data_IF_053040773392
#
_entry.id   IF_053040773392
#
_cell.length_a   1.000
_cell.length_b   1.000
_cell.length_c   1.000
_cell.angle_alpha   90.00
_cell.angle_beta   90.00
_cell.angle_gamma   90.00
#
_symmetry.space_group_name_H-M   'P 1'
#
loop_
_entity.id
_entity.type
_entity.pdbx_description
1 polymer ?
#
# COMPACT_ATOMS: atom_id res chain seq x y z
N UNK A 1 15.57 39.48 -15.24
CA UNK A 1 16.56 38.39 -15.47
C UNK A 1 17.10 37.28 -14.51
N UNK A 2 17.13 37.33 -13.52
CA UNK A 2 17.47 36.67 -12.10
C UNK A 2 16.05 35.51 -12.12
N UNK A 3 15.15 36.13 -12.03
CA UNK A 3 13.66 35.33 -11.86
C UNK A 3 13.20 34.97 -13.05
N UNK A 4 13.46 34.85 -14.37
CA UNK A 4 13.22 34.21 -15.53
C UNK A 4 14.00 32.95 -15.24
N UNK A 5 15.65 33.19 -15.54
CA UNK A 5 16.14 31.58 -15.41
C UNK A 5 15.12 30.78 -14.46
N UNK A 6 14.89 31.18 -13.15
CA UNK A 6 14.77 30.45 -11.93
C UNK A 6 13.07 29.69 -12.44
N UNK A 7 12.63 30.61 -13.10
CA UNK A 7 11.48 29.77 -13.54
C UNK A 7 11.54 28.59 -15.02
N UNK A 8 12.56 28.92 -16.11
CA UNK A 8 12.79 27.82 -16.98
C UNK A 8 13.79 26.73 -15.89
N UNK A 9 14.35 26.73 -15.27
CA UNK A 9 14.82 25.52 -14.39
C UNK A 9 13.65 24.68 -13.86
N UNK A 10 13.04 25.60 -12.93
CA UNK A 10 11.77 25.15 -12.72
C UNK A 10 10.80 23.99 -13.67
N UNK A 11 10.54 24.67 -14.83
CA UNK A 11 9.99 24.06 -15.87
C UNK A 11 10.52 22.88 -16.11
N UNK A 12 11.90 22.89 -16.38
CA UNK A 12 12.68 21.62 -16.61
C UNK A 12 12.62 20.51 -15.37
N UNK A 13 12.47 21.16 -14.44
CA UNK A 13 12.23 20.06 -13.45
C UNK A 13 11.26 19.60 -13.17
N UNK A 14 9.95 20.00 -13.37
CA UNK A 14 8.45 19.55 -13.05
C UNK A 14 8.45 18.47 -14.86
N UNK A 15 9.24 18.73 -15.82
CA UNK A 15 8.80 18.30 -16.60
C UNK A 15 9.29 16.87 -16.46
N UNK A 16 10.67 17.06 -16.13
CA UNK A 16 11.35 15.46 -15.53
C UNK A 16 10.58 14.80 -14.38
N UNK A 17 10.31 15.32 -13.56
CA UNK A 17 9.54 14.77 -12.76
C UNK A 17 8.37 13.92 -12.95
N UNK A 18 7.62 14.90 -13.99
CA UNK A 18 7.19 13.85 -14.53
C UNK A 18 7.02 12.73 -15.23
N UNK A 19 8.24 13.14 -16.19
CA UNK A 19 8.58 11.85 -16.88
C UNK A 19 9.14 10.93 -16.09
N UNK A 20 9.68 10.73 -14.44
CA UNK A 20 9.95 9.98 -13.35
C UNK A 20 8.85 9.15 -13.05
N UNK A 21 7.63 10.35 -12.74
CA UNK A 21 6.26 9.56 -12.20
C UNK A 21 5.89 8.43 -13.27
N UNK A 22 5.32 9.24 -14.12
CA UNK A 22 5.09 8.09 -15.75
C UNK A 22 6.10 6.94 -16.06
N UNK A 23 7.28 6.66 -15.54
CA UNK A 23 8.33 5.78 -15.98
C UNK A 23 7.63 4.67 -14.46
N UNK A 24 8.02 5.47 -13.26
CA UNK A 24 7.58 4.45 -12.38
C UNK A 24 5.99 4.10 -12.08
N UNK A 25 5.07 4.60 -12.61
CA UNK A 25 3.41 3.84 -13.03
C UNK A 25 3.97 2.90 -13.72
N UNK A 26 5.07 2.66 -14.88
CA UNK A 26 4.81 1.62 -15.79
C UNK A 26 5.73 0.40 -15.08
N UNK A 27 6.54 0.78 -14.40
CA UNK A 27 7.14 -0.13 -13.69
C UNK A 27 6.43 -0.95 -12.49
N UNK A 28 5.77 0.16 -11.67
CA UNK A 28 4.97 -0.47 -10.70
C UNK A 28 3.84 -1.33 -11.19
N UNK A 29 3.30 -0.99 -12.54
CA UNK A 29 2.06 -2.06 -13.24
C UNK A 29 2.50 -3.08 -13.27
N UNK A 30 4.27 -3.30 -14.31
CA UNK A 30 4.67 -4.35 -14.45
C UNK A 30 5.16 -5.53 -13.00
N UNK A 31 5.12 -4.70 -12.37
CA UNK A 31 5.89 -5.18 -11.17
C UNK A 31 4.58 -5.99 -10.00
N UNK A 32 3.70 -5.61 -10.56
CA UNK A 32 2.24 -6.06 -9.95
C UNK A 32 1.87 -7.00 -10.63
N UNK A 33 1.91 -7.18 -12.21
CA UNK A 33 1.58 -8.28 -12.91
C UNK A 33 2.46 -9.78 -12.30
N UNK A 34 3.96 -9.18 -12.37
CA UNK A 34 5.25 -10.30 -12.15
C UNK A 34 4.55 -10.75 -10.46
N UNK A 35 4.50 -10.03 -9.56
CA UNK A 35 3.93 -10.21 -8.16
C UNK A 35 2.92 -10.95 -8.03
N UNK A 36 1.66 -11.12 -9.21
CA UNK A 36 0.90 -11.56 -8.97
C UNK A 36 0.74 -13.00 -10.02
N UNK A 37 1.66 -13.25 -11.10
CA UNK A 37 2.07 -14.23 -11.66
C UNK A 37 3.14 -15.37 -10.25
N UNK A 38 3.98 -14.93 -9.62
CA UNK A 38 4.22 -15.46 -8.84
C UNK A 38 3.44 -15.88 -7.51
N UNK A 39 2.76 -15.02 -7.20
CA UNK A 39 1.41 -15.67 -6.04
C UNK A 39 0.80 -16.45 -6.62
N UNK A 40 0.64 -17.00 -8.02
CA UNK A 40 -0.22 -17.67 -8.67
C UNK A 40 0.41 -18.92 -8.10
N UNK A 41 1.94 -19.42 -8.83
CA UNK A 41 2.90 -20.29 -8.78
C UNK A 41 3.06 -20.62 -7.64
N UNK A 42 3.19 -19.70 -6.29
CA UNK A 42 3.62 -19.68 -4.98
C UNK A 42 2.54 -20.87 -4.30
N UNK A 43 0.97 -20.46 -4.66
CA UNK A 43 0.03 -20.79 -4.29
C UNK A 43 -0.28 -22.79 -4.71
N UNK A 44 0.48 -22.58 -5.95
CA UNK A 44 0.28 -23.93 -6.34
C UNK A 44 1.39 -24.79 -5.79
N UNK A 45 2.68 -24.58 -5.55
CA UNK A 45 3.99 -25.41 -5.35
C UNK A 45 3.75 -25.08 -3.50
N UNK A 46 3.05 -24.57 -2.76
CA UNK A 46 2.33 -24.83 -1.34
C UNK A 46 1.31 -25.66 -1.67
N UNK A 47 0.18 -25.74 -2.00
CA UNK A 47 -0.63 -27.00 -2.19
C UNK A 47 0.06 -28.11 -2.69
N UNK A 48 1.09 -28.78 -3.55
CA UNK A 48 1.66 -29.37 -3.86
C UNK A 48 2.62 -29.88 -2.87
N UNK A 49 3.35 -28.77 -2.15
CA UNK A 49 4.47 -29.27 -1.18
C UNK A 49 3.64 -29.67 0.23
N UNK A 50 2.27 -28.97 0.49
CA UNK A 50 1.37 -29.54 1.43
C UNK A 50 0.84 -31.47 1.15
N UNK A 51 0.35 -31.87 -0.17
CA UNK A 51 0.10 -33.06 -0.27
C UNK A 51 1.25 -34.17 -0.92
N UNK A 52 2.45 -33.35 -0.84
CA UNK A 52 3.52 -33.93 -0.74
C UNK A 52 4.60 -34.81 0.92
N UNK A 53 3.82 -33.83 1.13
CA UNK A 53 4.22 -33.78 2.67
C UNK A 53 5.83 -33.39 2.53
N UNK A 54 6.45 -32.81 1.82
CA UNK A 54 7.84 -32.09 1.35
C UNK A 54 8.39 -30.90 1.94
N UNK A 55 8.36 -30.65 3.00
CA UNK A 55 8.60 -29.13 3.58
C UNK A 55 10.15 -28.32 2.56
N UNK A 56 10.39 -29.14 1.82
CA UNK A 56 11.86 -28.49 1.39
C UNK A 56 11.98 -29.21 0.15
N UNK A 57 12.24 -28.22 -0.78
CA UNK A 57 12.20 -28.61 -2.50
C UNK A 57 13.63 -28.17 -2.55
N UNK A 58 14.12 -28.82 -3.12
CA UNK A 58 15.76 -28.19 -3.77
C UNK A 58 15.81 -27.89 -5.22
N UNK A 59 15.88 -26.72 -5.46
CA UNK A 59 15.78 -26.63 -6.82
C UNK A 59 17.24 -26.47 -7.32
N UNK A 60 17.40 -26.23 -8.71
CA UNK A 60 18.66 -25.99 -9.36
C UNK A 60 19.31 -24.21 -8.83
N UNK A 61 18.18 -23.93 -8.61
CA UNK A 61 19.03 -22.53 -8.38
C UNK A 61 18.63 -21.91 -6.55
N UNK A 62 18.29 -22.88 -5.98
CA UNK A 62 18.64 -23.11 -4.63
C UNK A 62 17.45 -23.91 -3.85
N UNK A 63 17.37 -23.88 -2.05
CA UNK A 63 16.05 -24.10 -1.73
C UNK A 63 14.86 -23.72 -1.39
N UNK A 64 13.97 -23.74 -1.30
CA UNK A 64 12.53 -23.92 -1.40
C UNK A 64 12.02 -23.91 0.31
N UNK A 65 11.65 -22.85 1.14
CA UNK A 65 11.35 -23.81 2.13
C UNK A 65 10.17 -23.06 3.04
N UNK A 66 9.23 -23.84 3.30
CA UNK A 66 7.69 -23.00 3.54
C UNK A 66 8.18 -22.44 5.26
N UNK A 67 8.10 -21.43 4.91
CA UNK A 67 8.23 -19.94 5.89
C UNK A 67 6.74 -19.84 6.43
N UNK A 68 6.44 -20.46 7.50
CA UNK A 68 5.20 -19.85 8.26
C UNK A 68 5.49 -18.96 9.11
N UNK A 69 5.35 -17.40 8.84
CA UNK A 69 5.66 -16.43 9.89
C UNK A 69 4.28 -15.83 10.60
N UNK A 70 3.84 -15.63 11.63
CA UNK A 70 2.89 -15.22 12.31
C UNK A 70 3.26 -13.77 12.56
N UNK A 71 2.69 -12.92 12.37
CA UNK A 71 2.98 -11.50 12.58
C UNK A 71 1.42 -10.99 13.20
N UNK A 72 1.53 -9.97 13.94
CA UNK A 72 0.42 -9.78 14.74
C UNK A 72 -0.39 -8.42 13.67
N UNK A 73 -1.56 -8.29 13.64
CA UNK A 73 -2.35 -7.30 12.88
C UNK A 73 -1.93 -6.14 13.66
N UNK A 74 -2.35 -4.94 12.63
CA UNK A 74 -2.38 -3.39 13.33
C UNK A 74 -3.25 -3.49 14.05
N UNK A 75 -2.97 -2.90 15.18
CA UNK A 75 -4.00 -2.54 16.32
C UNK A 75 -5.47 -1.65 16.01
N UNK A 76 -6.79 -2.21 15.39
CA UNK A 76 -7.81 -1.84 15.49
C UNK A 76 -8.30 -1.03 15.93
N UNK A 77 -9.62 -0.12 16.44
CA UNK A 77 -10.10 0.72 17.14
C UNK A 77 -10.79 -0.46 17.70
N UNK A 78 -11.52 -1.10 17.23
CA UNK A 78 -12.85 -2.39 17.13
C UNK A 78 -11.92 -3.28 18.11
N UNK A 79 -10.68 -3.53 18.62
CA UNK A 79 -9.77 -4.69 19.48
C UNK A 79 -9.20 -3.71 20.24
N UNK A 80 -9.28 -3.06 20.65
CA UNK A 80 -8.76 -1.92 21.23
C UNK A 80 -10.35 -1.58 22.58
N UNK A 81 -11.36 -1.51 21.67
CA UNK A 81 -12.78 -1.58 22.29
C UNK A 81 -13.29 -2.41 22.98
N UNK A 82 -12.91 -4.27 22.50
CA UNK A 82 -13.35 -5.22 22.80
C UNK A 82 -12.53 -5.34 23.88
N UNK A 83 -11.16 -5.13 24.12
CA UNK A 83 -9.87 -5.31 25.37
C UNK A 83 -10.43 -4.65 26.26
N UNK A 84 -10.81 -2.89 25.92
CA UNK A 84 -10.93 -2.13 27.05
C UNK A 84 -12.62 -2.35 27.96
N UNK A 85 -13.14 -2.99 26.85
CA UNK A 85 -14.81 -3.64 27.38
C UNK A 85 -14.32 -4.61 28.20
N UNK A 86 -13.33 -5.70 27.71
CA UNK A 86 -13.46 -6.78 28.91
C UNK A 86 -12.58 -6.78 29.88
N UNK A 87 -12.15 -5.71 30.15
CA UNK A 87 -11.07 -4.72 31.47
C UNK A 87 -12.13 -4.23 32.35
N UNK A 88 -13.03 -3.36 31.38
CA UNK A 88 -13.84 -1.72 32.21
C UNK A 88 -15.24 -2.65 32.39
N UNK A 89 -15.68 -3.49 32.03
CA UNK A 89 -17.22 -4.22 32.01
C UNK A 89 -18.05 -3.07 31.57
N UNK A 90 -17.56 -2.08 31.54
CA UNK A 90 -18.66 -1.01 30.66
C UNK A 90 -18.49 -0.35 29.20
N UNK A 91 -19.18 -0.83 28.21
CA UNK A 91 -18.85 -0.52 26.63
C UNK A 91 -19.23 0.82 26.66
N UNK A 92 -19.27 1.56 27.79
CA UNK A 92 -19.74 3.34 27.27
C UNK A 92 -17.83 3.92 27.67
N UNK A 93 -17.44 3.53 28.77
CA UNK A 93 -15.94 4.34 29.23
C UNK A 93 -14.94 3.36 28.44
N UNK A 94 -15.65 2.09 27.68
CA UNK A 94 -14.18 1.50 26.85
C UNK A 94 -14.13 2.45 25.47
N UNK A 95 -15.21 2.84 24.74
CA UNK A 95 -15.55 3.72 23.59
C UNK A 95 -14.66 5.38 24.13
N UNK A 96 -15.41 5.70 25.18
CA UNK A 96 -14.29 7.03 25.78
C UNK A 96 -12.99 7.03 25.46
N UNK A 97 -11.94 6.22 26.14
CA UNK A 97 -10.98 5.15 26.35
C UNK A 97 -9.99 5.07 25.03
N UNK A 98 -11.03 4.50 24.37
CA UNK A 98 -10.29 4.06 22.75
C UNK A 98 -10.31 5.49 21.85
N UNK A 99 -10.91 6.13 21.73
CA UNK A 99 -11.12 7.88 21.50
C UNK A 99 -9.68 8.83 21.89
N UNK A 100 -9.72 8.87 23.29
CA UNK A 100 -8.60 9.16 24.09
C UNK A 100 -7.14 8.90 23.56
N UNK A 101 -6.95 7.58 23.23
CA UNK A 101 -6.22 7.17 22.75
C UNK A 101 -5.90 7.47 21.70
N UNK A 102 -7.13 6.74 20.37
CA UNK A 102 -6.65 7.57 19.19
C UNK A 102 -6.20 9.18 18.82
N UNK A 103 -6.87 9.89 19.52
CA UNK A 103 -6.72 11.69 19.45
C UNK A 103 -5.18 11.56 19.89
N UNK A 104 -4.70 11.00 21.15
CA UNK A 104 -3.01 11.30 21.76
C UNK A 104 -2.50 10.62 20.42
N UNK A 105 -2.47 10.23 19.57
CA UNK A 105 -1.50 9.27 18.62
C UNK A 105 -0.72 10.35 17.63
N UNK A 106 0.30 10.66 18.11
CA UNK A 106 1.13 11.58 16.87
C UNK A 106 0.54 11.88 15.58
N UNK A 107 -0.03 12.74 14.94
CA UNK A 107 0.23 12.75 13.73
C UNK A 107 1.48 13.12 12.88
N UNK A 108 1.56 12.03 11.64
CA UNK A 108 3.00 12.32 10.74
C UNK A 108 2.45 12.89 9.49
N UNK A 109 2.81 14.32 9.73
CA UNK A 109 2.54 15.28 8.40
C UNK A 109 3.97 14.90 7.03
N UNK A 110 3.40 13.95 5.89
CA UNK A 110 4.25 13.94 4.99
C UNK A 110 3.99 14.76 3.74
N UNK A 111 4.69 15.52 3.61
CA UNK A 111 4.76 16.46 2.33
C UNK A 111 5.29 16.11 0.87
N UNK A 112 4.34 15.88 0.07
CA UNK A 112 4.55 15.00 -1.09
C UNK A 112 3.63 15.75 -2.24
N UNK A 113 4.44 15.59 -3.14
CA UNK A 113 3.85 16.08 -4.56
C UNK A 113 2.75 15.11 -4.98
N UNK A 114 1.52 15.73 -5.32
CA UNK A 114 0.75 14.78 -5.99
C UNK A 114 0.57 15.16 -7.61
N UNK A 115 0.29 14.26 -8.45
CA UNK A 115 -0.45 14.81 -9.78
C UNK A 115 -1.68 14.89 -9.85
N UNK A 116 -2.14 15.93 -10.20
CA UNK A 116 -3.85 15.89 -10.04
C UNK A 116 -3.85 16.06 -11.69
N UNK A 117 -4.68 14.62 -11.89
CA UNK A 117 -5.68 14.94 -13.49
C UNK A 117 -6.46 15.59 -13.33
N UNK A 118 -6.24 16.84 -14.51
CA UNK A 118 -7.59 17.44 -14.78
C UNK A 118 -8.90 16.41 -15.57
N UNK A 119 -10.61 16.69 -14.71
CA UNK A 119 -10.87 15.88 -15.07
C UNK A 119 -11.61 16.04 -16.59
N UNK A 120 -11.86 15.09 -17.34
CA UNK A 120 -11.58 14.89 -18.64
C UNK A 120 -13.71 15.40 -18.66
N UNK A 121 -13.68 16.65 -19.45
CA UNK A 121 -14.49 17.12 -19.85
C UNK A 121 -15.10 16.79 -21.33
N UNK A 122 -16.03 15.41 -21.06
CA UNK A 122 -16.84 15.04 -21.93
C UNK A 122 -17.89 15.85 -21.96
N UNK A 123 -17.64 16.77 -23.74
CA UNK A 123 -18.22 17.52 -23.99
C UNK A 123 -19.59 16.72 -24.92
N UNK A 124 -20.49 16.63 -23.83
CA UNK A 124 -21.94 16.12 -24.22
C UNK A 124 -22.44 16.71 -25.25
N UNK A 125 -22.25 17.19 -26.45
CA UNK A 125 -23.29 17.31 -27.88
C UNK A 125 -24.62 17.12 -27.43
N UNK A 126 -25.21 17.49 -27.63
CA UNK A 126 -27.11 16.96 -27.71
C UNK A 126 -27.22 17.45 -29.07
N UNK A 127 -26.83 16.72 -29.97
CA UNK A 127 -27.50 16.85 -31.12
C UNK A 127 -29.05 17.09 -30.76
N UNK A 128 -30.01 17.62 -31.13
CA UNK A 128 -31.28 18.20 -31.48
C UNK A 128 -31.65 17.19 -32.83
#
# INVERSE_FOLDING_TARGET
MAEENIIEDLKEMIVNWLSLDDKIKEISNGLKELNNEKKQFESYILDYMTKLNKPIIDTSSGKLIKDEKKTKKSLKEDIVTSALTEITGDKIKAAEFTKFIFDKRPEVENIKLKRMKLPNKNVKTKNI
#
